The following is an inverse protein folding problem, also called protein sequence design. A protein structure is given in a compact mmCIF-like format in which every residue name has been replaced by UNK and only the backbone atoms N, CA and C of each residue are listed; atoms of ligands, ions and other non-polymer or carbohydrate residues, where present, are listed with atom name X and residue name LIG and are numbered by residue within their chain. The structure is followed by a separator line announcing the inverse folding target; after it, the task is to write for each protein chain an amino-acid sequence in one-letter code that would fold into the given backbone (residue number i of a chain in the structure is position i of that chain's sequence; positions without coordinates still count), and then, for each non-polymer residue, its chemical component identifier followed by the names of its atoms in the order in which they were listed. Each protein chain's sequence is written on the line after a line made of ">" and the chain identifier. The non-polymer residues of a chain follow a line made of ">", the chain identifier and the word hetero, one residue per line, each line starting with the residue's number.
data_IF_404018652612
#
_entry.id   IF_404018652612
#
_cell.length_a   1.000
_cell.length_b   1.000
_cell.length_c   1.000
_cell.angle_alpha   90.00
_cell.angle_beta   90.00
_cell.angle_gamma   90.00
#
_symmetry.space_group_name_H-M   'P 1'
#
loop_
_entity.id
_entity.type
_entity.pdbx_description
1 polymer ?
#
# COMPACT_ATOMS: atom_id res chain seq x y z
N UNK A 1 -15.40 -25.83 -10.41
CA UNK A 1 -16.33 -24.95 -10.67
C UNK A 1 -14.86 -24.00 -9.75
N UNK A 2 -14.42 -22.88 -10.29
CA UNK A 2 -13.60 -22.19 -9.69
C UNK A 2 -13.83 -20.76 -9.17
N UNK A 3 -14.30 -21.23 -7.79
CA UNK A 3 -14.70 -19.93 -6.57
C UNK A 3 -13.74 -19.08 -6.71
N UNK A 4 -13.76 -17.75 -7.66
CA UNK A 4 -13.67 -16.66 -7.48
C UNK A 4 -13.63 -15.75 -6.09
N UNK A 5 -12.32 -15.80 -5.20
CA UNK A 5 -13.15 -15.04 -3.59
C UNK A 5 -13.48 -13.65 -4.26
N UNK A 6 -14.59 -13.64 -3.62
CA UNK A 6 -16.47 -12.09 -3.63
C UNK A 6 -15.20 -11.01 -4.25
N UNK A 7 -16.28 -10.46 -4.73
CA UNK A 7 -14.99 -9.50 -4.70
C UNK A 7 -15.49 -8.55 -3.91
N UNK A 8 -14.45 -8.18 -3.18
CA UNK A 8 -14.50 -7.27 -2.35
C UNK A 8 -15.01 -5.77 -2.67
N UNK A 9 -16.13 -6.18 -1.46
CA UNK A 9 -17.05 -4.98 -1.53
C UNK A 9 -16.73 -3.57 -1.47
N UNK A 10 -16.73 -2.29 -2.65
CA UNK A 10 -16.34 -1.06 -2.36
C UNK A 10 -16.53 -0.73 -0.93
N UNK A 11 -15.63 -0.52 -0.24
CA UNK A 11 -15.38 0.16 1.06
C UNK A 11 -15.52 1.25 0.71
N UNK A 12 -16.29 2.09 1.03
CA UNK A 12 -17.26 3.19 0.77
C UNK A 12 -16.29 4.41 -0.58
N UNK A 13 -17.11 5.41 -1.23
CA UNK A 13 -16.62 5.90 -2.67
C UNK A 13 -15.39 6.69 -1.34
N UNK A 14 -14.24 6.35 -1.81
CA UNK A 14 -12.55 7.95 -1.57
C UNK A 14 -13.23 8.17 0.03
N UNK A 15 -12.70 7.07 0.84
CA UNK A 15 -11.53 7.58 2.05
C UNK A 15 -9.95 7.30 1.42
N UNK A 16 -9.52 8.99 1.07
CA UNK A 16 -8.38 8.87 1.01
C UNK A 16 -7.35 8.04 0.86
N UNK A 17 -7.61 7.97 2.64
CA UNK A 17 -6.24 6.96 2.97
C UNK A 17 -6.33 5.79 2.22
N UNK A 18 -7.03 4.80 1.89
CA UNK A 18 -7.51 3.98 1.56
C UNK A 18 -6.77 3.80 0.02
N UNK A 19 -7.27 4.51 -0.87
CA UNK A 19 -6.66 4.55 -2.55
C UNK A 19 -5.25 5.12 -2.43
N UNK A 20 -4.39 5.94 -1.30
CA UNK A 20 -3.41 5.90 -1.04
C UNK A 20 -2.47 5.11 -0.98
N UNK A 21 -2.94 4.24 -0.03
CA UNK A 21 -2.31 3.17 0.63
C UNK A 21 -2.20 1.99 -0.66
N UNK A 22 -3.31 1.76 -0.72
CA UNK A 22 -3.29 0.60 -2.75
C UNK A 22 -2.86 0.79 -3.64
N UNK A 23 -2.51 2.27 -3.73
CA UNK A 23 -1.48 2.99 -4.92
C UNK A 23 0.04 3.07 -4.81
N UNK A 24 0.33 2.95 -3.40
CA UNK A 24 1.68 3.03 -3.23
C UNK A 24 2.18 1.50 -2.63
N UNK A 25 1.11 0.99 -2.77
CA UNK A 25 1.52 -1.19 -2.35
C UNK A 25 1.55 -1.30 -3.91
N UNK A 26 0.70 -0.83 -4.73
CA UNK A 26 1.05 -1.14 -6.51
C UNK A 26 2.20 -0.83 -7.13
N UNK A 27 2.66 0.56 -6.39
CA UNK A 27 4.05 1.31 -6.77
C UNK A 27 5.27 0.33 -6.53
N UNK A 28 5.00 -0.34 -5.04
CA UNK A 28 6.34 -0.82 -4.57
C UNK A 28 6.09 -2.32 -5.09
N UNK A 29 5.23 -3.16 -5.36
CA UNK A 29 4.77 -4.24 -6.16
C UNK A 29 5.90 -4.22 -7.93
N UNK A 30 5.45 -3.13 -8.68
CA UNK A 30 6.05 -2.66 -9.92
C UNK A 30 7.34 -2.19 -9.50
N UNK A 31 7.98 -1.82 -9.05
CA UNK A 31 9.21 -1.24 -8.23
C UNK A 31 10.43 -2.71 -7.83
N UNK A 32 9.90 -3.66 -6.95
CA UNK A 32 9.96 -4.51 -7.08
C UNK A 32 10.43 -5.69 -7.85
N UNK A 33 9.36 -5.35 -8.97
CA UNK A 33 9.32 -6.67 -10.20
C UNK A 33 10.26 -6.13 -11.38
N UNK A 34 10.74 -5.02 -10.97
CA UNK A 34 11.84 -3.92 -11.98
C UNK A 34 13.35 -4.40 -11.79
N UNK A 35 12.82 -4.69 -10.40
CA UNK A 35 14.59 -4.98 -9.69
C UNK A 35 15.05 -4.05 -9.12
N UNK A 36 14.01 -2.98 -9.06
CA UNK A 36 14.69 -1.41 -8.61
C UNK A 36 14.31 -1.43 -7.02
N UNK A 37 15.10 -2.33 -6.27
CA UNK A 37 14.77 -2.35 -4.98
C UNK A 37 15.13 -0.81 -4.28
N UNK A 38 15.85 -0.25 -4.61
CA UNK A 38 16.24 1.63 -3.57
C UNK A 38 15.05 1.99 -3.97
N UNK A 39 13.95 1.89 -5.32
CA UNK A 39 12.88 2.78 -5.48
C UNK A 39 11.71 2.14 -4.49
N UNK A 40 11.61 0.90 -4.83
CA UNK A 40 10.62 0.13 -3.69
C UNK A 40 10.94 0.29 -2.54
N UNK A 41 12.14 0.25 -1.66
CA UNK A 41 12.15 0.68 -0.41
C UNK A 41 12.24 2.13 -0.27
N UNK A 42 12.27 2.80 -0.67
CA UNK A 42 11.74 4.52 -0.25
C UNK A 42 10.24 5.03 -0.76
N UNK A 43 9.29 3.48 -1.37
CA UNK A 43 7.95 4.16 -1.59
C UNK A 43 7.44 3.09 -0.15
N UNK A 44 8.29 2.01 0.19
CA UNK A 44 8.27 1.10 1.51
C UNK A 44 7.99 2.18 2.96
N UNK A 45 8.94 3.37 3.03
CA UNK A 45 9.35 4.21 3.87
C UNK A 45 8.01 5.03 4.18
N UNK A 46 7.34 5.41 2.58
CA UNK A 46 6.38 6.86 2.37
C UNK A 46 5.42 6.25 3.02
N UNK A 47 4.94 4.49 2.24
CA UNK A 47 4.00 4.09 3.24
C UNK A 47 3.65 3.41 4.47
N UNK A 48 4.91 3.34 5.56
CA UNK A 48 4.79 3.13 6.79
C UNK A 48 5.10 3.99 7.25
N UNK A 49 5.36 5.76 6.89
CA UNK A 49 4.74 6.76 7.24
C UNK A 49 3.33 7.25 7.23
N UNK A 50 2.61 7.03 6.05
CA UNK A 50 1.46 7.41 5.68
C UNK A 50 0.68 6.53 6.87
N UNK A 51 0.93 5.37 6.79
CA UNK A 51 -0.48 4.66 7.80
C UNK A 51 -0.06 4.88 9.40
N UNK A 52 1.21 5.43 9.83
CA UNK A 52 1.50 5.99 10.97
C UNK A 52 1.90 4.23 11.79
N UNK A 53 2.32 3.40 10.96
CA UNK A 53 3.13 2.31 12.13
C UNK A 53 4.33 2.63 11.92
N UNK A 54 4.93 3.83 11.87
CA UNK A 54 5.78 4.08 12.55
C UNK A 54 5.25 4.26 14.17
N UNK A 55 5.39 3.96 15.46
CA UNK A 55 5.78 4.34 16.80
C UNK A 55 5.74 5.59 16.79
N UNK A 56 4.83 6.57 16.68
CA UNK A 56 5.18 7.57 17.06
C UNK A 56 5.76 7.99 18.65
N UNK A 57 7.43 7.95 18.31
CA UNK A 57 8.23 8.66 19.48
C UNK A 57 7.10 9.49 20.28
N UNK A 58 6.55 9.02 20.90
CA UNK A 58 5.65 9.84 22.32
C UNK A 58 7.27 9.23 23.28
N UNK A 59 7.60 10.54 24.30
CA UNK A 59 8.69 10.70 24.76
C UNK A 59 10.31 11.29 23.65
#
# INVERSE_FOLDING_TARGET
>A
MAEFPEPHLPLSPGDPHWVIKRDLAHIIERYTALGDQETADEYQDILSKYTGEHPTKLF
#
